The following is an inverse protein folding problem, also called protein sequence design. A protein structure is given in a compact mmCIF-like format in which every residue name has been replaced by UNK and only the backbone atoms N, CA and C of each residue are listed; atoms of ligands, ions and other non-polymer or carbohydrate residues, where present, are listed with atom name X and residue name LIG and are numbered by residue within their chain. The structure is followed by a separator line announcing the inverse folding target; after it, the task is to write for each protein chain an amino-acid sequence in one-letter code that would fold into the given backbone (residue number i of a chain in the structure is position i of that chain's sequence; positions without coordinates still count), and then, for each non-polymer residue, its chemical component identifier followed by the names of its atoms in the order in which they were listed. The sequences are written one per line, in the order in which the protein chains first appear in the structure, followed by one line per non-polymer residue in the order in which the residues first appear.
data_IF_560458297473
#
_entry.id   IF_560458297473
#
_cell.length_a   1.000
_cell.length_b   1.000
_cell.length_c   1.000
_cell.angle_alpha   90.00
_cell.angle_beta   90.00
_cell.angle_gamma   90.00
#
_symmetry.space_group_name_H-M   'P 1'
#
loop_
_entity.id
_entity.type
_entity.pdbx_description
1 polymer ?
#
# COMPACT_ATOMS: atom_id res chain seq x y z
N UNK A 1 -4.82 -20.24 11.67
CA UNK A 1 -3.89 -18.88 10.52
C UNK A 1 -5.16 -17.88 9.62
N UNK A 2 -4.84 -16.77 10.08
CA UNK A 2 -5.24 -15.49 9.73
C UNK A 2 -5.46 -15.76 8.06
N UNK A 3 -6.21 -14.85 7.20
CA UNK A 3 -5.84 -14.35 5.64
C UNK A 3 -4.20 -14.02 5.09
N UNK A 4 -3.51 -13.12 6.29
CA UNK A 4 -2.37 -12.89 6.08
C UNK A 4 -1.03 -14.47 6.45
N UNK A 5 -1.72 -15.41 6.80
CA UNK A 5 -1.20 -16.71 7.15
C UNK A 5 -0.20 -16.67 8.48
N UNK A 6 -0.72 -15.85 9.14
CA UNK A 6 -0.25 -15.43 10.51
C UNK A 6 -1.09 -16.54 12.01
N UNK A 7 -0.63 -17.00 12.48
CA UNK A 7 -1.00 -17.43 13.46
C UNK A 7 -1.18 -16.53 14.83
N UNK A 8 -2.31 -16.52 15.57
CA UNK A 8 -2.86 -15.76 16.87
C UNK A 8 -3.14 -16.74 17.65
N UNK A 9 -3.53 -16.15 18.95
CA UNK A 9 -3.98 -17.24 20.11
C UNK A 9 -5.23 -16.14 20.62
N UNK A 10 -6.39 -16.88 20.32
CA UNK A 10 -7.89 -15.98 20.69
C UNK A 10 -8.12 -16.64 21.82
N UNK A 11 -8.89 -15.80 22.16
CA UNK A 11 -9.82 -16.45 24.01
C UNK A 11 -11.09 -17.52 23.00
N UNK A 12 -11.29 -18.85 23.95
CA UNK A 12 -12.34 -19.51 23.45
C UNK A 12 -13.40 -19.73 23.34
N UNK A 13 -13.91 -18.18 23.94
CA UNK A 13 -15.55 -17.39 24.19
C UNK A 13 -15.77 -16.34 22.99
N UNK A 14 -14.75 -15.95 22.15
CA UNK A 14 -14.42 -15.34 20.58
C UNK A 14 -15.49 -16.26 19.82
N UNK A 15 -16.32 -15.43 19.17
CA UNK A 15 -17.45 -15.75 18.56
C UNK A 15 -17.48 -15.76 16.89
N UNK A 16 -17.43 -16.78 16.07
CA UNK A 16 -16.76 -16.36 14.71
C UNK A 16 -18.38 -17.07 13.95
N UNK A 17 -18.39 -16.87 12.19
CA UNK A 17 -19.36 -17.42 11.71
C UNK A 17 -18.40 -18.62 10.68
N UNK A 18 -19.21 -19.33 10.99
CA UNK A 18 -18.64 -20.32 9.81
C UNK A 18 -18.90 -20.48 7.95
N UNK A 19 -17.78 -20.38 7.35
CA UNK A 19 -17.72 -20.31 5.60
C UNK A 19 -16.95 -19.53 5.83
N UNK A 20 -16.95 -18.94 4.64
CA UNK A 20 -15.93 -17.97 3.51
C UNK A 20 -16.88 -16.80 3.06
N UNK A 21 -16.30 -15.62 3.01
CA UNK A 21 -16.80 -14.64 2.83
C UNK A 21 -17.36 -14.92 1.21
N UNK A 22 -18.29 -13.96 1.08
CA UNK A 22 -19.01 -14.24 -0.28
C UNK A 22 -18.25 -13.22 -1.13
N UNK A 23 -18.62 -13.39 -2.82
CA UNK A 23 -17.99 -12.15 -3.46
C UNK A 23 -16.73 -12.58 -3.75
N UNK A 24 -15.88 -13.24 -3.29
CA UNK A 24 -14.65 -13.75 -4.10
C UNK A 24 -14.18 -13.74 -5.31
N UNK A 25 -13.13 -13.47 -5.52
CA UNK A 25 -12.55 -13.03 -7.21
C UNK A 25 -13.00 -11.68 -7.80
N UNK A 26 -13.70 -10.74 -7.02
CA UNK A 26 -13.93 -9.82 -7.57
C UNK A 26 -12.52 -8.49 -8.02
N UNK A 27 -11.47 -8.92 -7.20
CA UNK A 27 -10.29 -8.49 -7.51
C UNK A 27 -9.43 -9.15 -9.09
N UNK A 28 -9.99 -10.43 -9.34
CA UNK A 28 -9.74 -10.86 -10.49
C UNK A 28 -9.82 -10.21 -11.80
N UNK A 29 -10.77 -9.37 -11.66
CA UNK A 29 -11.07 -8.54 -13.47
C UNK A 29 -10.36 -7.21 -12.99
N UNK A 30 -9.85 -7.24 -14.45
CA UNK A 30 -9.00 -5.90 -14.02
C UNK A 30 -9.99 -4.50 -14.14
N UNK A 31 -9.50 -3.38 -13.65
CA UNK A 31 -10.20 -2.03 -13.69
C UNK A 31 -9.62 -1.15 -14.88
N UNK A 32 -10.39 -1.27 -16.17
CA UNK A 32 -10.05 -0.71 -17.75
C UNK A 32 -10.24 0.23 -18.08
N UNK A 33 -10.81 1.36 -17.13
CA UNK A 33 -11.30 2.75 -17.69
C UNK A 33 -10.80 3.58 -16.17
N UNK A 34 -9.91 4.71 -15.77
CA UNK A 34 -10.05 5.38 -15.17
C UNK A 34 -11.03 5.73 -14.71
N UNK A 35 -12.34 5.95 -15.41
CA UNK A 35 -13.95 6.24 -14.90
C UNK A 35 -14.39 5.52 -13.69
N UNK A 36 -14.17 3.89 -13.95
CA UNK A 36 -14.46 2.88 -13.15
C UNK A 36 -13.59 3.20 -11.48
N UNK A 37 -11.92 3.27 -11.54
CA UNK A 37 -11.32 3.81 -10.64
C UNK A 37 -12.00 4.75 -9.71
N UNK A 38 -12.49 5.98 -10.56
CA UNK A 38 -12.72 6.95 -9.79
C UNK A 38 -13.98 6.95 -8.92
N UNK A 39 -14.62 6.31 -9.35
CA UNK A 39 -16.34 5.93 -8.67
C UNK A 39 -15.46 4.53 -7.65
N UNK A 40 -14.92 3.69 -7.78
CA UNK A 40 -14.49 2.82 -6.58
C UNK A 40 -13.90 3.74 -5.69
N UNK A 41 -13.00 4.23 -6.08
CA UNK A 41 -12.24 5.29 -4.69
C UNK A 41 -13.38 6.27 -4.12
N UNK A 42 -13.90 6.71 -4.62
CA UNK A 42 -14.74 8.21 -4.41
C UNK A 42 -15.45 7.43 -3.21
N UNK A 43 -15.90 5.97 -3.58
CA UNK A 43 -16.92 5.15 -2.52
C UNK A 43 -16.44 4.93 -1.26
N UNK A 44 -14.99 4.68 -1.27
CA UNK A 44 -14.01 4.43 0.37
C UNK A 44 -13.88 5.96 0.29
N UNK A 45 -14.07 6.79 -0.14
CA UNK A 45 -13.14 8.05 0.24
C UNK A 45 -11.73 8.29 0.65
N UNK A 46 -11.45 7.10 -0.68
CA UNK A 46 -9.92 6.89 -0.55
C UNK A 46 -9.26 8.27 -1.60
N UNK A 47 -8.26 8.93 -1.73
CA UNK A 47 -7.08 10.13 -1.91
C UNK A 47 -7.03 9.46 -3.75
N UNK A 48 -7.85 9.71 -4.78
CA UNK A 48 -7.43 9.01 -5.72
C UNK A 48 -7.88 10.35 -7.02
N UNK A 49 -7.31 11.18 -8.03
CA UNK A 49 -5.32 10.39 -8.11
C UNK A 49 -4.30 10.18 -7.88
N UNK A 50 -3.35 9.79 -7.67
CA UNK A 50 -2.39 9.69 -6.18
C UNK A 50 -0.96 9.96 -7.69
N UNK A 51 -0.46 11.62 -6.96
CA UNK A 51 0.98 11.66 -7.91
C UNK A 51 1.97 11.50 -7.63
N UNK A 52 3.12 10.90 -8.09
CA UNK A 52 4.39 10.22 -7.85
C UNK A 52 4.79 11.70 -7.40
N UNK A 53 6.24 11.32 -5.98
CA UNK A 53 6.42 12.50 -5.89
C UNK A 53 7.68 12.80 -5.99
N UNK A 54 8.28 11.82 -6.70
CA UNK A 54 9.00 12.09 -8.10
C UNK A 54 8.84 13.65 -9.14
N UNK A 55 7.31 13.72 -9.03
CA UNK A 55 7.10 14.51 -9.83
C UNK A 55 6.54 15.94 -9.16
N UNK A 56 6.71 15.87 -8.03
CA UNK A 56 6.54 16.97 -7.24
C UNK A 56 7.38 17.88 -6.67
N UNK A 57 7.55 18.73 -6.59
CA UNK A 57 8.22 19.88 -6.08
C UNK A 57 9.18 19.34 -4.84
N UNK A 58 10.17 20.04 -4.61
CA UNK A 58 11.21 19.30 -3.43
C UNK A 58 10.28 19.60 -2.01
N UNK A 59 9.60 20.69 -1.89
CA UNK A 59 8.74 21.53 -0.91
C UNK A 59 8.09 19.84 -0.73
N UNK A 60 6.61 20.04 -1.40
CA UNK A 60 5.83 19.14 -1.50
C UNK A 60 6.26 17.63 -1.16
N UNK A 61 7.62 17.44 -1.41
CA UNK A 61 7.93 15.78 -1.65
C UNK A 61 9.30 15.61 -1.26
N UNK A 62 9.80 14.80 -0.14
CA UNK A 62 11.27 14.62 -0.01
C UNK A 62 12.18 13.62 -1.69
N UNK A 63 10.95 13.17 -2.31
CA UNK A 63 12.04 12.56 -3.89
C UNK A 63 11.31 13.84 -4.62
N UNK A 64 10.96 15.03 -4.47
CA UNK A 64 10.82 15.91 -5.58
C UNK A 64 11.75 16.66 -6.08
N UNK A 65 11.79 17.20 -7.08
CA UNK A 65 12.77 18.40 -7.05
C UNK A 65 13.41 18.31 -9.03
N UNK A 66 14.37 18.96 -9.02
CA UNK A 66 15.27 19.10 -10.47
C UNK A 66 15.64 17.21 -11.22
N UNK A 67 15.88 16.63 -9.86
CA UNK A 67 16.25 15.11 -10.25
C UNK A 67 15.89 14.29 -11.18
N UNK A 68 16.08 13.57 -12.06
CA UNK A 68 15.39 13.21 -13.48
C UNK A 68 15.22 11.66 -12.60
N UNK A 69 15.44 11.42 -11.12
CA UNK A 69 15.32 10.65 -10.69
C UNK A 69 15.03 10.47 -8.79
N UNK A 70 14.84 9.86 -7.92
CA UNK A 70 14.92 9.98 -6.17
C UNK A 70 15.46 10.74 -5.46
N UNK A 71 16.93 10.87 -6.32
CA UNK A 71 18.20 11.31 -5.30
C UNK A 71 18.24 10.50 -4.39
N UNK A 72 17.70 9.86 -3.11
CA UNK A 72 17.73 9.33 -2.21
C UNK A 72 17.69 7.93 -2.26
N UNK A 73 17.93 7.42 -1.42
CA UNK A 73 17.35 5.45 -1.30
C UNK A 73 16.11 5.86 -0.41
N UNK A 74 15.33 4.84 -1.46
CA UNK A 74 13.90 4.64 -0.92
C UNK A 74 13.25 3.90 0.25
N UNK A 75 14.50 3.52 0.84
CA UNK A 75 14.36 2.72 2.26
C UNK A 75 14.86 3.46 3.28
N UNK A 76 13.54 3.87 4.25
CA UNK A 76 13.39 4.55 5.17
C UNK A 76 13.47 3.72 6.42
N UNK A 77 13.93 4.67 7.87
CA UNK A 77 14.20 3.89 9.37
C UNK A 77 12.15 4.05 9.73
N UNK A 78 12.28 3.37 10.40
CA UNK A 78 10.60 3.18 11.43
C UNK A 78 10.57 4.33 12.07
N UNK A 79 11.73 4.93 13.01
CA UNK A 79 11.61 5.96 13.52
C UNK A 79 11.68 7.51 12.81
N UNK A 80 12.30 7.41 10.91
CA UNK A 80 12.52 8.64 10.59
C UNK A 80 10.72 9.72 11.10
N UNK A 81 10.94 10.89 11.06
CA UNK A 81 9.43 12.04 11.43
C UNK A 81 9.06 11.79 10.48
N UNK A 82 7.54 12.04 10.84
CA UNK A 82 6.67 12.67 9.73
C UNK A 82 7.12 13.78 8.92
N UNK A 83 6.58 13.75 7.26
CA UNK A 83 6.98 14.17 5.97
C UNK A 83 8.67 13.88 5.75
N UNK A 84 9.03 12.98 6.64
CA UNK A 84 11.01 12.30 6.13
C UNK A 84 10.69 10.64 5.44
N UNK A 85 9.70 9.96 6.65
CA UNK A 85 9.26 8.61 6.62
C UNK A 85 8.11 8.40 4.90
N UNK A 86 8.84 8.17 3.92
CA UNK A 86 8.21 7.86 2.85
C UNK A 86 9.00 6.92 1.98
N UNK A 87 8.07 6.16 0.97
CA UNK A 87 9.06 5.20 0.25
C UNK A 87 8.59 3.87 0.94
N UNK A 88 10.06 3.14 0.96
CA UNK A 88 9.60 1.73 1.60
C UNK A 88 10.24 1.87 3.00
N UNK A 89 9.28 1.93 3.64
CA UNK A 89 9.17 2.38 5.25
C UNK A 89 9.72 0.83 5.94
N UNK A 90 10.91 1.13 6.76
CA UNK A 90 11.49 -0.10 7.52
C UNK A 90 11.45 -1.51 6.37
N UNK A 91 11.81 -1.61 5.19
CA UNK A 91 11.65 -2.59 4.10
C UNK A 91 12.90 -3.30 5.14
N UNK A 92 12.14 -5.16 5.55
CA UNK A 92 12.97 -6.20 5.76
C UNK A 92 14.17 -6.36 4.36
N UNK A 93 13.24 -6.69 3.11
CA UNK A 93 13.26 -6.71 1.95
C UNK A 93 12.79 -6.18 0.62
N UNK A 94 13.47 -5.32 -0.37
CA UNK A 94 13.50 -4.37 -0.99
C UNK A 94 13.60 -5.39 -3.24
N UNK A 95 13.05 -5.30 -4.26
CA UNK A 95 13.20 -5.64 -4.97
C UNK A 95 11.96 -7.26 -5.07
N UNK A 96 11.80 -7.65 -6.24
CA UNK A 96 11.59 -9.38 -6.83
C UNK A 96 11.38 -10.14 -6.17
N UNK A 97 10.80 -10.83 -5.27
CA UNK A 97 10.66 -11.81 -4.80
C UNK A 97 10.42 -12.99 -5.44
N UNK A 98 11.95 -13.72 -5.69
CA UNK A 98 11.94 -15.16 -6.05
C UNK A 98 11.28 -15.85 -5.49
N UNK A 99 10.31 -17.31 -5.98
CA UNK A 99 9.86 -18.13 -5.85
C UNK A 99 11.07 -18.93 -5.41
N UNK A 100 11.48 -19.27 -4.04
CA UNK A 100 11.51 -20.45 -4.09
C UNK A 100 10.37 -21.49 -4.15
#
# INVERSE_FOLDING_TARGET
LLPSKMSIDLDPDCRAEIGAIAGGGALSQPIMKAGKAHYIWHATNQKWPVNRGVKCNPVDHPFGGKQHHKGASSMVSRNAPPGAKVGHIAASRVGRKKSG
#
